data_IF_995089183207
#
_entry.id   IF_995089183207
#
_cell.length_a   1.000
_cell.length_b   1.000
_cell.length_c   1.000
_cell.angle_alpha   90.00
_cell.angle_beta   90.00
_cell.angle_gamma   90.00
#
_symmetry.space_group_name_H-M   'P 1'
#
loop_
_entity.id
_entity.type
_entity.pdbx_description
1 polymer ?
#
# COMPACT_ATOMS: atom_id res chain seq x y z
N UNK A 1 20.43 51.08 22.66
CA UNK A 1 21.24 49.85 22.97
C UNK A 1 20.33 48.57 23.66
N UNK A 2 19.76 49.15 24.69
CA UNK A 2 18.09 48.26 24.79
C UNK A 2 17.03 47.92 23.56
N UNK A 3 16.70 49.16 23.37
CA UNK A 3 15.76 49.10 22.02
C UNK A 3 16.19 48.06 21.10
N UNK A 4 17.45 48.04 20.85
CA UNK A 4 17.77 47.12 19.44
C UNK A 4 17.59 45.75 19.77
N UNK A 5 18.21 45.52 21.11
CA UNK A 5 18.33 44.10 21.72
C UNK A 5 16.78 43.53 21.82
N UNK A 6 15.94 44.39 21.98
CA UNK A 6 14.55 44.00 22.44
C UNK A 6 13.65 43.63 20.88
N UNK A 7 13.57 44.72 20.04
CA UNK A 7 13.49 44.22 18.83
C UNK A 7 13.87 43.03 17.90
N UNK A 8 14.96 42.75 18.36
CA UNK A 8 15.78 41.54 17.29
C UNK A 8 15.04 40.13 18.10
N UNK A 9 14.91 40.55 19.64
CA UNK A 9 14.29 39.42 20.17
C UNK A 9 12.65 39.31 19.99
N UNK A 10 12.47 40.29 19.73
CA UNK A 10 10.70 40.25 19.09
C UNK A 10 10.29 39.68 17.82
N UNK A 11 11.21 39.74 16.92
CA UNK A 11 11.27 39.55 15.58
C UNK A 11 11.51 37.96 15.34
N UNK A 12 12.85 37.44 16.32
CA UNK A 12 12.52 36.12 16.56
C UNK A 12 11.75 35.05 16.95
N UNK A 13 11.18 35.64 18.21
CA UNK A 13 9.91 34.72 18.19
C UNK A 13 8.60 34.62 17.37
N UNK A 14 8.33 36.22 16.51
CA UNK A 14 7.72 36.24 15.88
C UNK A 14 7.83 35.05 14.34
N UNK A 15 8.86 34.91 14.14
CA UNK A 15 9.67 34.20 13.57
C UNK A 15 9.58 32.60 13.43
N UNK A 16 9.81 32.60 14.91
CA UNK A 16 9.43 30.56 15.58
C UNK A 16 8.42 30.14 15.56
N UNK A 17 7.48 31.58 15.97
CA UNK A 17 5.73 31.05 15.89
C UNK A 17 5.30 30.92 14.50
N UNK A 18 5.62 31.57 13.60
CA UNK A 18 5.05 31.67 12.22
C UNK A 18 6.11 29.99 11.91
N UNK A 19 7.23 29.87 11.99
CA UNK A 19 7.91 28.55 11.44
C UNK A 19 6.82 27.52 11.97
N UNK A 20 6.46 27.21 13.77
CA UNK A 20 6.06 26.24 14.27
C UNK A 20 4.29 25.87 14.00
N UNK A 21 3.89 27.32 13.44
CA UNK A 21 2.67 27.31 12.57
C UNK A 21 2.37 26.21 11.43
N UNK A 22 3.60 27.18 10.37
CA UNK A 22 3.69 26.09 9.39
C UNK A 22 4.15 24.72 9.30
N UNK A 23 4.30 24.67 10.21
CA UNK A 23 4.88 23.27 10.59
C UNK A 23 4.11 22.00 10.93
N UNK A 24 2.85 23.03 11.84
CA UNK A 24 2.13 21.91 12.48
C UNK A 24 0.27 22.05 11.14
N UNK A 25 0.58 22.75 10.46
CA UNK A 25 -0.10 22.73 9.25
C UNK A 25 0.45 22.16 8.14
N UNK A 26 1.62 21.84 8.16
CA UNK A 26 1.60 20.92 7.10
C UNK A 26 1.76 19.52 7.49
N UNK A 27 2.05 19.20 8.61
CA UNK A 27 1.47 17.80 9.84
C UNK A 27 -0.29 17.39 9.86
N UNK A 28 -0.87 18.71 9.95
CA UNK A 28 -2.47 18.68 9.87
C UNK A 28 -2.58 17.92 8.56
N UNK A 29 -1.96 18.81 7.81
CA UNK A 29 -2.31 18.30 6.25
C UNK A 29 -2.56 17.18 6.26
N UNK A 30 -1.34 16.52 6.57
CA UNK A 30 -0.35 15.28 5.89
C UNK A 30 -1.70 14.30 6.61
N UNK A 31 -2.35 14.62 8.44
CA UNK A 31 -2.61 13.85 8.65
C UNK A 31 -4.36 13.63 7.99
N UNK A 32 -4.72 15.16 7.75
CA UNK A 32 -5.86 14.83 6.92
C UNK A 32 -5.86 14.00 5.50
N UNK A 33 -4.80 14.45 5.04
CA UNK A 33 -4.41 13.78 3.45
C UNK A 33 -4.94 12.17 3.60
N UNK A 34 -3.90 11.56 4.35
CA UNK A 34 -4.32 10.24 4.82
C UNK A 34 -5.57 9.75 5.55
N UNK A 35 -6.02 10.32 6.14
CA UNK A 35 -7.68 10.58 6.63
C UNK A 35 -8.37 10.26 5.65
N UNK A 36 -8.63 11.02 4.98
CA UNK A 36 -9.67 11.41 3.46
C UNK A 36 -8.87 10.56 1.94
N UNK A 37 -7.67 10.63 1.81
CA UNK A 37 -7.30 9.81 0.82
C UNK A 37 -7.50 8.07 0.93
N UNK A 38 -8.25 7.78 1.75
CA UNK A 38 -7.72 6.61 2.18
C UNK A 38 -6.81 5.38 2.34
N UNK A 39 -7.10 4.18 1.27
CA UNK A 39 -5.40 3.56 1.44
C UNK A 39 -4.86 4.06 0.07
N UNK A 40 -3.51 3.75 0.51
CA UNK A 40 -2.30 4.60 -0.38
C UNK A 40 -2.34 2.73 -1.46
N UNK A 41 -2.69 2.23 -1.19
CA UNK A 41 -2.46 0.93 -1.86
C UNK A 41 -3.93 0.71 -2.68
N UNK A 42 -5.16 1.27 -2.83
CA UNK A 42 -6.18 1.21 -3.82
C UNK A 42 -5.93 1.28 -5.21
N UNK A 43 -6.15 0.49 -5.63
CA UNK A 43 -5.83 0.45 -7.44
C UNK A 43 -5.39 -0.64 -7.81
N UNK A 44 -5.33 -0.76 -9.18
CA UNK A 44 -4.82 -2.00 -9.70
C UNK A 44 -3.00 -1.97 -10.32
N UNK A 45 -2.91 -2.69 -9.80
CA UNK A 45 -1.25 -2.67 -9.59
C UNK A 45 -0.78 -3.96 -10.59
N UNK A 46 0.21 -4.01 -11.90
CA UNK A 46 0.28 -4.86 -12.51
C UNK A 46 1.89 -5.12 -12.47
N UNK A 47 2.01 -6.78 -12.48
CA UNK A 47 3.42 -6.96 -12.41
C UNK A 47 3.47 -8.23 -13.82
N UNK A 48 4.55 -7.15 -14.90
CA UNK A 48 4.74 -8.34 -16.26
C UNK A 48 5.44 -9.33 -16.13
N UNK A 49 6.46 -9.60 -15.20
CA UNK A 49 7.12 -10.98 -15.30
C UNK A 49 6.29 -11.58 -14.79
N UNK A 50 5.36 -12.10 -13.82
CA UNK A 50 4.51 -12.68 -13.69
C UNK A 50 3.44 -12.93 -14.15
N UNK A 51 2.88 -11.88 -15.44
CA UNK A 51 1.77 -11.55 -15.74
C UNK A 51 -0.01 -11.53 -14.15
N UNK A 52 0.75 -11.26 -14.26
CA UNK A 52 -0.51 -10.80 -12.82
C UNK A 52 -1.09 -9.38 -12.53
N UNK A 53 -2.33 -9.32 -12.48
CA UNK A 53 -2.63 -7.77 -11.83
C UNK A 53 -3.27 -7.97 -10.17
N UNK A 54 -2.68 -7.28 -9.45
CA UNK A 54 -2.90 -7.04 -8.03
C UNK A 54 -3.99 -6.17 -8.03
N UNK A 55 -5.22 -6.06 -7.37
CA UNK A 55 -6.46 -5.15 -7.44
C UNK A 55 -7.00 -5.12 -6.04
N UNK A 56 -6.21 -3.75 -5.40
CA UNK A 56 -6.36 -3.71 -3.97
C UNK A 56 -7.78 -2.83 -4.19
N UNK A 57 -9.20 -2.96 -3.39
CA UNK A 57 -9.94 -2.39 -3.13
C UNK A 57 -9.95 -1.22 -1.81
N UNK A 58 -10.99 -0.34 -1.84
CA UNK A 58 -11.11 0.60 -0.88
C UNK A 58 -11.12 -0.35 0.84
N UNK A 59 -12.04 -1.04 0.78
CA UNK A 59 -11.93 -1.27 2.14
C UNK A 59 -10.83 -2.85 2.76
N UNK A 60 -11.13 -3.69 2.36
CA UNK A 60 -10.50 -5.23 2.98
C UNK A 60 -10.80 -6.05 1.72
N UNK A 61 -10.92 -5.94 0.59
CA UNK A 61 -11.26 -6.81 -0.98
C UNK A 61 -10.14 -6.53 -1.38
N UNK A 62 -8.85 -7.62 -1.87
CA UNK A 62 -8.06 -7.45 -2.93
C UNK A 62 -8.31 -8.77 -3.65
N UNK A 63 -8.41 -8.46 -5.38
CA UNK A 63 -7.95 -9.43 -6.33
C UNK A 63 -6.70 -9.49 -6.60
N UNK A 64 -6.35 -11.03 -7.18
CA UNK A 64 -5.21 -11.50 -7.92
C UNK A 64 -5.94 -12.21 -9.20
N UNK A 65 -5.50 -11.23 -10.68
CA UNK A 65 -5.82 -11.35 -11.93
C UNK A 65 -4.74 -12.17 -12.72
N UNK A 66 -5.08 -13.10 -13.30
CA UNK A 66 -3.93 -13.34 -14.32
C UNK A 66 -4.82 -13.40 -15.58
N UNK A 67 -3.91 -12.97 -16.48
CA UNK A 67 -4.11 -12.48 -17.93
C UNK A 67 -4.01 -13.74 -19.15
N UNK A 68 -3.36 -14.74 -18.81
CA UNK A 68 -3.55 -15.85 -20.19
C UNK A 68 -4.55 -17.08 -19.40
N UNK A 69 -5.15 -17.30 -18.57
CA UNK A 69 -5.83 -18.41 -18.01
C UNK A 69 -6.98 -18.49 -18.77
N UNK A 70 -7.40 -19.63 -19.14
CA UNK A 70 -8.98 -19.87 -19.87
C UNK A 70 -9.92 -20.02 -18.72
N UNK A 71 -9.73 -20.64 -17.52
CA UNK A 71 -10.69 -21.54 -16.83
C UNK A 71 -10.46 -20.65 -15.20
N UNK A 72 -9.77 -20.27 -14.48
CA UNK A 72 -9.49 -19.57 -13.40
C UNK A 72 -8.94 -18.11 -13.96
N UNK A 73 -9.76 -16.92 -14.00
CA UNK A 73 -8.44 -15.90 -14.44
C UNK A 73 -8.58 -14.98 -13.00
N UNK A 74 -9.61 -14.85 -11.50
CA UNK A 74 -9.10 -14.41 -10.67
C UNK A 74 -8.67 -15.20 -9.31
N UNK A 75 -8.65 -14.82 -8.14
CA UNK A 75 -8.94 -15.35 -6.66
C UNK A 75 -9.24 -13.95 -6.03
N UNK A 76 -10.13 -14.04 -5.32
CA UNK A 76 -10.52 -13.12 -4.30
C UNK A 76 -9.67 -13.07 -2.72
N UNK A 77 -9.31 -12.17 -2.12
CA UNK A 77 -8.90 -12.14 -0.55
C UNK A 77 -9.70 -11.20 0.17
N UNK A 78 -9.24 -11.35 1.26
CA UNK A 78 -9.26 -10.43 2.01
C UNK A 78 -7.86 -9.51 2.86
N UNK A 79 -7.70 -8.67 3.00
CA UNK A 79 -6.34 -7.55 3.54
C UNK A 79 -6.10 -7.20 4.73
N UNK A 80 -5.58 -6.73 5.34
CA UNK A 80 -5.49 -5.78 7.13
C UNK A 80 -4.33 -5.13 6.21
N UNK A 81 -4.68 -3.88 6.65
CA UNK A 81 -2.88 -2.80 6.55
C UNK A 81 -2.93 -2.04 7.82
N UNK A 82 -1.70 -2.26 7.94
CA UNK A 82 -1.11 -1.73 8.98
C UNK A 82 0.40 -0.51 8.62
N UNK A 83 -0.66 0.40 8.18
CA UNK A 83 0.07 2.06 7.65
C UNK A 83 1.05 2.15 8.85
N UNK A 84 1.50 2.38 9.90
CA UNK A 84 2.88 2.43 11.08
C UNK A 84 3.99 1.36 10.93
N UNK A 85 3.52 0.51 10.66
CA UNK A 85 4.50 -0.98 9.88
C UNK A 85 4.84 -0.74 8.50
N UNK A 86 3.97 -0.37 8.14
CA UNK A 86 4.16 -0.68 6.42
C UNK A 86 3.95 -2.54 5.88
N UNK A 87 3.02 -2.96 6.67
CA UNK A 87 2.42 -4.10 5.92
C UNK A 87 1.39 -4.35 5.73
N UNK A 88 1.19 -5.44 5.14
CA UNK A 88 -0.10 -5.49 4.26
C UNK A 88 0.05 -7.35 4.40
N UNK A 89 -0.85 -7.63 5.06
CA UNK A 89 -1.86 -9.39 5.07
C UNK A 89 -2.85 -9.70 4.16
N UNK A 90 -2.39 -10.40 3.29
CA UNK A 90 -3.88 -11.07 2.90
C UNK A 90 -4.11 -12.30 2.68
N UNK A 91 -5.69 -12.49 3.18
CA UNK A 91 -6.13 -13.79 3.31
C UNK A 91 -7.20 -14.32 2.56
N UNK A 92 -7.12 -15.77 1.80
CA UNK A 92 -8.25 -16.13 1.39
C UNK A 92 -9.31 -16.80 1.89
N UNK A 93 -10.26 -16.05 0.88
CA UNK A 93 -11.57 -16.25 1.30
C UNK A 93 -12.01 -17.24 1.05
N UNK A 94 -13.39 -18.21 1.66
CA UNK A 94 -13.73 -19.38 1.24
C UNK A 94 -13.80 -19.44 -0.19
N UNK A 95 -14.40 -18.70 -1.27
CA UNK A 95 -14.38 -18.52 -2.25
C UNK A 95 -13.08 -18.77 -3.22
N UNK A 96 -12.08 -17.95 -2.37
CA UNK A 96 -10.71 -18.71 -3.03
C UNK A 96 -10.35 -20.20 -2.79
N UNK A 97 -10.25 -20.72 -1.68
CA UNK A 97 -10.12 -21.96 -1.34
C UNK A 97 -11.27 -22.96 -2.07
N UNK A 98 -12.13 -22.84 -2.46
CA UNK A 98 -13.18 -23.45 -3.12
C UNK A 98 -12.51 -23.71 -4.47
N UNK A 99 -12.05 -22.26 -5.19
CA UNK A 99 -11.25 -22.32 -5.96
C UNK A 99 -10.12 -23.07 -6.66
N UNK A 100 -8.88 -23.27 -5.31
CA UNK A 100 -7.89 -24.03 -5.03
C UNK A 100 -8.01 -25.20 -5.25
N UNK A 101 -9.19 -25.87 -4.71
CA UNK A 101 -9.88 -27.13 -4.74
C UNK A 101 -10.47 -27.64 -5.84
N UNK A 102 -10.95 -26.66 -6.59
CA UNK A 102 -11.42 -27.19 -7.78
C UNK A 102 -11.08 -28.03 -9.00
N UNK A 103 -9.66 -28.10 -8.88
CA UNK A 103 -9.11 -28.84 -10.25
C UNK A 103 -8.87 -27.99 -11.44
N UNK A 104 -9.62 -26.84 -11.57
CA UNK A 104 -9.29 -25.95 -12.65
C UNK A 104 -8.12 -25.01 -12.52
N UNK A 105 -7.59 -24.92 -11.40
CA UNK A 105 -6.57 -24.47 -11.32
C UNK A 105 -5.02 -24.82 -11.88
N UNK A 106 -4.37 -23.81 -12.73
CA UNK A 106 -2.97 -24.48 -13.06
C UNK A 106 -1.87 -25.07 -11.66
N UNK A 107 -1.22 -25.51 -11.71
CA UNK A 107 -0.01 -25.79 -10.48
C UNK A 107 0.55 -24.08 -10.48
N UNK A 108 1.28 -23.18 -11.35
CA UNK A 108 1.76 -22.20 -10.97
C UNK A 108 0.84 -20.81 -10.75
N UNK A 109 -0.65 -20.93 -10.80
CA UNK A 109 -2.15 -20.39 -9.89
C UNK A 109 -2.48 -20.88 -8.29
N UNK A 110 -1.94 -22.31 -8.52
CA UNK A 110 -1.67 -22.37 -7.42
C UNK A 110 -0.83 -22.10 -6.03
N UNK A 111 0.25 -21.71 -6.86
CA UNK A 111 1.45 -21.37 -6.39
C UNK A 111 1.57 -19.77 -5.97
N UNK A 112 1.05 -19.15 -6.74
CA UNK A 112 0.71 -17.75 -6.77
C UNK A 112 -0.35 -17.07 -5.74
N UNK A 113 -1.06 -18.17 -5.72
CA UNK A 113 -2.49 -17.93 -4.72
C UNK A 113 -1.85 -18.32 -3.94
N UNK A 114 -1.21 -19.14 -3.21
CA UNK A 114 -0.59 -19.95 -1.49
C UNK A 114 0.70 -18.61 -1.44
N UNK A 115 1.48 -17.92 -2.52
CA UNK A 115 2.16 -16.94 -2.25
C UNK A 115 1.73 -15.54 -1.46
N UNK A 116 0.32 -15.25 -2.08
CA UNK A 116 -0.03 -13.61 -2.05
C UNK A 116 -0.74 -13.95 -0.66
N UNK A 117 -1.35 -15.50 -0.19
CA UNK A 117 -1.96 -15.71 1.05
C UNK A 117 -1.01 -15.30 2.14
N UNK A 118 -0.41 -14.37 2.53
CA UNK A 118 0.65 -14.09 3.41
C UNK A 118 0.77 -12.44 3.96
N UNK A 119 2.00 -11.97 4.64
CA UNK A 119 2.22 -10.67 5.39
C UNK A 119 3.38 -10.12 4.20
N UNK A 120 3.16 -9.06 3.76
CA UNK A 120 4.71 -8.40 3.17
C UNK A 120 4.43 -7.29 3.48
N UNK A 121 5.70 -6.66 3.28
CA UNK A 121 5.82 -5.10 4.04
C UNK A 121 5.82 -4.90 2.70
N UNK A 122 5.59 -3.55 2.64
CA UNK A 122 4.75 -2.56 1.34
C UNK A 122 5.94 -1.07 1.02
N UNK A 123 5.99 -1.05 -0.10
CA UNK A 123 6.61 0.65 -0.45
C UNK A 123 5.58 1.16 -1.22
N UNK A 124 5.56 1.96 -1.43
CA UNK A 124 4.81 2.93 -2.45
C UNK A 124 5.51 3.87 -3.06
N UNK A 125 5.87 4.33 -3.85
CA UNK A 125 6.31 5.71 -4.58
C UNK A 125 5.77 5.90 -5.86
N UNK A 126 4.83 6.68 -5.85
CA UNK A 126 4.32 7.09 -6.74
C UNK A 126 3.05 6.15 -7.53
N UNK A 127 3.25 5.67 -8.79
CA UNK A 127 3.03 4.78 -9.29
C UNK A 127 3.55 3.25 -9.16
N UNK A 128 4.37 3.24 -8.10
CA UNK A 128 5.35 1.96 -8.01
C UNK A 128 5.16 1.12 -6.57
N UNK A 129 4.77 0.20 -6.36
CA UNK A 129 4.48 -0.85 -5.31
C UNK A 129 5.65 -1.74 -5.24
N UNK A 130 5.96 -2.29 -4.28
CA UNK A 130 7.11 -2.89 -4.08
C UNK A 130 6.74 -3.67 -3.12
N UNK A 131 6.15 -4.98 -2.71
CA UNK A 131 6.14 -5.83 -1.82
C UNK A 131 7.57 -6.92 -1.67
N UNK A 132 7.90 -6.77 -0.48
CA UNK A 132 8.77 -7.36 0.30
C UNK A 132 8.61 -8.65 1.00
N UNK A 133 8.45 -9.58 1.02
CA UNK A 133 8.63 -10.91 1.77
C UNK A 133 9.21 -10.75 3.20
N UNK A 134 8.74 -11.19 4.53
CA UNK A 134 9.02 -10.93 5.81
C UNK A 134 10.06 -10.98 6.17
N UNK A 135 11.09 -12.41 5.71
CA UNK A 135 12.25 -13.01 6.27
C UNK A 135 13.22 -13.04 5.38
N UNK A 136 13.22 -13.10 3.98
CA UNK A 136 14.23 -12.81 3.16
C UNK A 136 14.43 -12.34 1.94
N UNK A 137 13.63 -10.80 2.35
CA UNK A 137 13.84 -10.29 0.74
C UNK A 137 13.06 -10.24 -0.33
N UNK A 138 12.97 -11.27 -0.74
CA UNK A 138 12.43 -11.59 -2.15
C UNK A 138 11.51 -10.19 -2.10
N UNK A 139 11.23 -9.77 -3.83
CA UNK A 139 10.90 -8.19 -3.60
C UNK A 139 10.00 -8.75 -4.84
N UNK A 140 8.56 -8.25 -5.06
CA UNK A 140 7.72 -8.05 -6.32
C UNK A 140 7.43 -6.85 -6.83
N UNK A 141 7.54 -6.43 -7.97
CA UNK A 141 7.41 -4.92 -8.44
C UNK A 141 6.35 -4.69 -8.88
N UNK A 142 5.54 -3.63 -8.60
CA UNK A 142 4.09 -3.67 -9.40
C UNK A 142 4.17 -2.11 -9.84
N UNK A 143 4.15 -1.66 -11.15
CA UNK A 143 3.25 -0.87 -11.98
C UNK A 143 1.56 -0.45 -11.82
N UNK A 144 1.71 1.17 -10.80
CA UNK A 144 -0.09 1.49 -11.43
C UNK A 144 -0.71 1.61 -12.35
N UNK A 145 -1.88 0.98 -13.12
CA UNK A 145 -2.60 1.19 -14.12
C UNK A 145 -3.41 1.87 -14.23
N UNK A 146 -4.51 1.94 -12.57
CA UNK A 146 -5.67 2.36 -12.77
C UNK A 146 -5.41 3.42 -11.39
#
# INVERSE_FOLDING_TARGET
MQTEKRTDWEDRRGTIRNIAALVALIVLVFFLMDGFAGNPLEGTWKNEELGIDLVIGKKDSAVLKWKDYDEVKSVKYTYELDRKEKQITFQKTTETAAKIGSGKMTDAQIEDAAYFSDTFNYSVDGKELVLSEWDFGEQLSFTKTK
#
